data_IF_435059230779
#
_entry.id   IF_435059230779
#
_cell.length_a   1.000
_cell.length_b   1.000
_cell.length_c   1.000
_cell.angle_alpha   90.00
_cell.angle_beta   90.00
_cell.angle_gamma   90.00
#
_symmetry.space_group_name_H-M   'P 1'
#
loop_
_entity.id
_entity.type
_entity.pdbx_description
1 polymer ?
#
# COMPACT_ATOMS: atom_id res chain seq x y z
N UNK A 1 -48.55 56.23 -17.52
CA UNK A 1 -47.12 56.13 -17.68
C UNK A 1 -46.80 55.29 -16.30
N UNK A 2 -46.77 53.45 -16.72
CA UNK A 2 -46.20 53.20 -15.76
C UNK A 2 -44.83 52.63 -16.15
N UNK A 3 -43.99 52.57 -15.04
CA UNK A 3 -42.77 52.15 -15.07
C UNK A 3 -42.44 50.79 -14.81
N UNK A 4 -42.58 49.76 -15.53
CA UNK A 4 -42.14 48.20 -15.35
C UNK A 4 -40.86 48.40 -14.16
N UNK A 5 -40.40 47.85 -13.36
CA UNK A 5 -39.25 47.41 -12.78
C UNK A 5 -38.33 46.11 -13.23
N UNK A 6 -37.53 45.72 -13.90
CA UNK A 6 -36.67 45.11 -14.47
C UNK A 6 -36.15 44.24 -13.44
N UNK A 7 -36.66 42.99 -13.56
CA UNK A 7 -36.46 41.94 -12.83
C UNK A 7 -34.60 41.74 -13.60
N UNK A 8 -33.31 41.83 -12.01
CA UNK A 8 -32.41 41.44 -12.59
C UNK A 8 -31.90 39.86 -11.75
N UNK A 9 -31.85 39.11 -12.88
CA UNK A 9 -31.30 37.61 -12.70
C UNK A 9 -30.15 37.46 -12.26
N UNK A 10 -29.51 37.15 -10.99
CA UNK A 10 -28.26 36.95 -10.64
C UNK A 10 -27.94 35.58 -10.37
N UNK A 11 -27.29 35.28 -11.79
CA UNK A 11 -26.39 34.15 -12.16
C UNK A 11 -25.44 33.71 -10.60
N UNK A 12 -26.15 32.66 -9.79
CA UNK A 12 -24.80 32.02 -9.01
C UNK A 12 -24.03 31.18 -9.62
N UNK A 13 -22.84 31.18 -10.19
CA UNK A 13 -21.95 30.29 -10.31
C UNK A 13 -21.39 29.72 -9.09
N UNK A 14 -22.38 28.38 -8.66
CA UNK A 14 -21.72 27.65 -8.19
C UNK A 14 -20.42 27.26 -8.47
N UNK A 15 -19.75 27.16 -7.65
CA UNK A 15 -18.60 26.38 -8.12
C UNK A 15 -18.45 25.19 -7.79
N UNK A 16 -18.91 24.10 -8.35
CA UNK A 16 -18.89 22.60 -7.74
C UNK A 16 -17.20 22.15 -7.25
N UNK A 17 -17.24 22.38 -5.82
CA UNK A 17 -15.72 21.66 -5.36
C UNK A 17 -15.91 20.23 -6.01
N UNK A 18 -15.23 19.73 -6.83
CA UNK A 18 -14.95 18.29 -7.27
C UNK A 18 -14.65 17.69 -5.52
N UNK A 19 -14.86 16.55 -5.26
CA UNK A 19 -13.95 15.78 -4.60
C UNK A 19 -12.71 15.58 -4.72
N UNK A 20 -11.86 15.59 -3.91
CA UNK A 20 -10.23 15.22 -4.14
C UNK A 20 -10.23 14.18 -3.95
N UNK A 21 -9.86 13.45 -4.97
CA UNK A 21 -9.62 12.05 -4.51
C UNK A 21 -8.91 11.36 -3.50
N UNK A 22 -9.03 11.13 -2.55
CA UNK A 22 -8.46 10.69 -1.32
C UNK A 22 -7.57 9.50 -1.45
N UNK A 23 -6.27 10.16 -1.46
CA UNK A 23 -5.12 9.56 -1.31
C UNK A 23 -5.38 7.98 -0.27
N UNK A 24 -5.33 6.95 -0.99
CA UNK A 24 -5.99 5.77 0.05
C UNK A 24 -4.39 5.49 0.89
N UNK A 25 -4.30 4.58 1.52
CA UNK A 25 -3.18 4.50 2.65
C UNK A 25 -2.15 3.67 1.82
N UNK A 26 -2.40 3.46 0.69
CA UNK A 26 -0.83 2.67 0.01
C UNK A 26 -0.28 3.88 -0.27
N UNK A 27 -1.07 5.53 -1.09
CA UNK A 27 -0.20 6.42 -1.69
C UNK A 27 0.78 6.83 -0.14
N UNK A 28 -0.26 6.87 0.76
CA UNK A 28 0.68 7.92 1.87
C UNK A 28 1.04 7.33 2.32
N UNK A 29 1.20 6.20 2.66
CA UNK A 29 2.45 4.91 3.09
C UNK A 29 3.44 5.28 2.34
N UNK A 30 3.76 4.90 0.62
CA UNK A 30 4.46 5.03 -0.10
C UNK A 30 5.42 6.06 -0.02
N UNK A 31 4.24 7.68 0.47
CA UNK A 31 4.96 8.83 0.19
C UNK A 31 5.73 9.02 1.65
N UNK A 32 5.37 8.43 2.51
CA UNK A 32 6.38 8.67 4.01
C UNK A 32 7.45 8.01 3.88
N UNK A 33 7.23 6.65 3.51
CA UNK A 33 8.55 5.46 3.48
C UNK A 33 9.47 5.78 2.07
N UNK A 34 8.83 6.83 1.36
CA UNK A 34 9.54 6.73 -0.30
C UNK A 34 9.69 5.85 -1.26
N UNK A 35 8.78 4.67 -0.91
CA UNK A 35 8.44 3.42 -1.72
C UNK A 35 7.55 3.99 -2.38
N UNK A 36 7.79 3.00 -3.83
CA UNK A 36 6.71 2.85 -4.96
C UNK A 36 5.30 2.56 -4.43
N UNK A 37 4.09 2.97 -4.45
CA UNK A 37 2.40 2.78 -4.10
C UNK A 37 2.57 1.67 -5.09
N UNK A 38 2.56 1.66 -6.42
CA UNK A 38 1.86 0.38 -7.47
C UNK A 38 2.97 -1.01 -7.05
N UNK A 39 3.68 -0.89 -6.64
CA UNK A 39 5.08 -1.74 -5.80
C UNK A 39 4.30 -2.39 -4.67
N UNK A 40 3.95 -1.41 -4.01
CA UNK A 40 3.16 -1.94 -2.77
C UNK A 40 1.41 -2.75 -3.17
N UNK A 41 0.89 -1.96 -3.63
CA UNK A 41 -0.45 -3.07 -4.44
C UNK A 41 0.18 -4.00 -4.82
N UNK A 42 1.35 -3.80 -5.53
CA UNK A 42 1.26 -5.36 -6.91
C UNK A 42 1.98 -6.63 -5.22
N UNK A 43 2.56 -5.86 -4.05
CA UNK A 43 2.52 -6.78 -3.31
C UNK A 43 1.46 -7.00 -2.08
N UNK A 44 0.84 -6.69 -2.14
CA UNK A 44 -0.73 -6.82 -1.13
C UNK A 44 -1.73 -8.25 -2.05
N UNK A 45 -1.67 -7.62 -3.18
CA UNK A 45 -2.46 -8.92 -4.23
C UNK A 45 -1.45 -9.82 -4.41
N UNK A 46 -0.11 -10.19 -4.15
CA UNK A 46 0.58 -11.02 -4.27
C UNK A 46 0.83 -11.71 -2.96
N UNK A 47 0.40 -11.28 -1.67
CA UNK A 47 0.49 -11.84 -0.44
C UNK A 47 -0.64 -12.42 0.05
N UNK A 48 -1.66 -11.43 0.17
CA UNK A 48 -3.34 -11.90 0.38
C UNK A 48 -4.62 -11.27 -0.65
N UNK A 49 -4.06 -11.34 -2.08
CA UNK A 49 -5.19 -11.12 -3.12
C UNK A 49 -5.69 -9.86 -2.53
N UNK A 50 -5.25 -8.56 -1.97
CA UNK A 50 -6.10 -7.66 -1.17
C UNK A 50 -7.06 -7.88 -0.16
N UNK A 51 -7.03 -9.15 0.61
CA UNK A 51 -7.80 -9.72 2.37
C UNK A 51 -7.20 -9.01 2.80
N UNK A 52 -7.79 -7.96 3.91
CA UNK A 52 -7.51 -7.66 5.36
C UNK A 52 -7.64 -8.73 5.97
N UNK A 53 -8.49 -9.83 6.07
CA UNK A 53 -8.94 -10.55 7.24
C UNK A 53 -7.85 -11.97 6.70
N UNK A 54 -6.82 -11.80 6.24
CA UNK A 54 -6.00 -13.16 5.87
C UNK A 54 -5.06 -13.25 6.67
N UNK A 55 -5.04 -14.35 7.35
CA UNK A 55 -3.72 -14.83 8.83
C UNK A 55 -3.27 -16.31 8.03
N UNK A 56 -1.87 -16.31 7.73
CA UNK A 56 -1.57 -17.67 6.93
C UNK A 56 -0.42 -17.99 8.57
N UNK A 57 -0.63 -19.07 9.10
CA UNK A 57 0.40 -20.15 9.96
C UNK A 57 1.41 -20.72 9.11
N UNK A 58 2.63 -21.04 9.20
CA UNK A 58 4.05 -21.21 8.77
C UNK A 58 4.11 -22.30 8.92
N UNK A 59 4.73 -23.41 8.41
CA UNK A 59 5.60 -24.89 9.19
C UNK A 59 6.48 -24.44 10.25
N UNK A 60 6.96 -23.31 10.60
CA UNK A 60 8.01 -23.14 11.22
C UNK A 60 7.43 -22.63 12.61
N UNK A 61 5.78 -22.10 12.43
CA UNK A 61 5.11 -21.94 13.91
C UNK A 61 4.74 -20.37 13.79
N UNK A 62 5.63 -19.50 13.00
CA UNK A 62 5.37 -18.16 12.74
C UNK A 62 3.81 -17.81 12.23
N UNK A 63 3.48 -16.76 12.01
CA UNK A 63 2.55 -16.29 11.52
C UNK A 63 2.52 -15.06 10.91
N UNK A 64 1.77 -14.78 9.50
CA UNK A 64 1.68 -13.95 8.16
C UNK A 64 0.19 -13.01 8.39
N UNK A 65 0.32 -11.81 9.16
CA UNK A 65 -0.73 -10.83 9.18
C UNK A 65 -1.13 -10.38 8.26
N UNK A 66 -2.73 -10.35 7.73
CA UNK A 66 -3.17 -9.24 7.36
C UNK A 66 -3.16 -8.87 5.63
N UNK A 67 -3.37 -8.18 5.02
CA UNK A 67 -3.16 -8.09 3.53
C UNK A 67 -2.09 -7.88 3.12
N UNK A 68 -0.75 -7.39 3.96
CA UNK A 68 0.74 -7.68 3.62
C UNK A 68 1.53 -8.76 3.77
N UNK A 69 0.89 -9.52 4.57
CA UNK A 69 0.65 -10.57 5.43
C UNK A 69 2.37 -10.48 6.08
N UNK A 70 2.35 -9.48 7.10
CA UNK A 70 3.46 -9.19 8.07
C UNK A 70 3.73 -10.45 8.68
N UNK A 71 5.00 -10.93 8.89
CA UNK A 71 5.40 -12.30 10.03
C UNK A 71 5.54 -11.91 10.95
N UNK A 72 5.23 -12.94 12.31
CA UNK A 72 5.73 -12.46 13.48
C UNK A 72 6.89 -12.38 13.76
N UNK A 73 8.03 -12.88 12.66
CA UNK A 73 9.49 -12.87 13.12
C UNK A 73 9.88 -10.81 13.71
N UNK A 74 8.65 -9.90 12.87
CA UNK A 74 9.17 -8.78 13.40
C UNK A 74 8.24 -7.72 14.16
N UNK A 75 7.83 -9.27 15.10
CA UNK A 75 6.36 -8.31 16.17
C UNK A 75 7.23 -7.99 17.17
N UNK A 76 9.14 -8.25 17.35
CA UNK A 76 9.24 -7.66 18.47
C UNK A 76 9.82 -6.46 18.33
N UNK A 77 10.39 -6.34 16.87
CA UNK A 77 10.40 -4.38 16.70
C UNK A 77 9.30 -3.55 16.16
N UNK A 78 8.24 -4.27 16.30
CA UNK A 78 7.35 -3.67 15.89
C UNK A 78 6.58 -3.23 17.21
N UNK A 79 6.67 -3.92 18.44
CA UNK A 79 6.39 -3.72 19.91
C UNK A 79 6.51 -2.41 20.28
N UNK A 80 7.97 -1.70 20.25
CA UNK A 80 8.48 -0.58 19.87
C UNK A 80 8.09 0.11 20.34
N UNK A 81 7.31 0.07 18.91
CA UNK A 81 6.50 1.00 18.35
C UNK A 81 5.15 1.48 18.58
N UNK A 82 5.05 0.28 19.43
CA UNK A 82 3.23 0.20 19.96
C UNK A 82 2.37 -0.53 19.47
N UNK A 83 3.04 -1.05 17.91
CA UNK A 83 1.94 -1.82 17.28
C UNK A 83 2.23 -3.67 17.79
N UNK A 84 0.93 -4.04 18.20
CA UNK A 84 0.42 -5.31 18.42
C UNK A 84 0.33 -6.33 17.35
N UNK A 85 0.41 -7.50 17.23
CA UNK A 85 0.10 -8.40 15.88
C UNK A 85 -1.36 -7.84 15.47
N UNK A 86 -2.61 -7.79 16.89
CA UNK A 86 -3.84 -7.70 15.74
C UNK A 86 -3.76 -6.08 15.28
N UNK A 87 -2.87 -5.29 15.34
CA UNK A 87 -3.24 -4.20 14.73
C UNK A 87 -3.02 -4.29 13.22
N UNK A 88 -1.64 -5.57 13.06
CA UNK A 88 -1.61 -6.12 11.28
C UNK A 88 -2.98 -5.92 10.82
N UNK A 89 -3.63 -6.49 11.40
CA UNK A 89 -4.73 -7.19 10.37
C UNK A 89 -6.04 -5.62 10.11
N UNK A 90 -5.54 -4.60 10.89
CA UNK A 90 -6.05 -3.19 10.03
C UNK A 90 -5.23 -2.84 8.77
N UNK A 91 -6.01 -2.82 7.60
CA UNK A 91 -5.31 -2.85 6.36
C UNK A 91 -4.62 -1.66 6.10
N UNK A 92 -4.48 -0.32 6.52
CA UNK A 92 -3.96 0.64 6.79
C UNK A 92 -2.69 0.58 7.82
N UNK A 93 -2.90 0.16 8.92
CA UNK A 93 -1.51 -0.13 9.91
C UNK A 93 -0.72 -1.43 9.24
N UNK A 94 -1.05 -2.31 8.01
CA UNK A 94 -0.20 -3.26 7.57
C UNK A 94 0.46 -2.81 6.60
N UNK A 95 -0.24 -1.70 5.56
CA UNK A 95 0.53 -1.17 4.31
C UNK A 95 1.73 -0.49 4.90
N UNK A 96 1.23 0.65 6.24
CA UNK A 96 2.60 1.46 6.65
C UNK A 96 3.41 0.58 7.22
N UNK A 97 3.18 -0.61 8.27
CA UNK A 97 4.72 -1.83 8.29
C UNK A 97 4.94 -2.41 7.03
N UNK A 98 4.59 -2.54 6.21
CA UNK A 98 4.88 -3.16 4.46
C UNK A 98 5.91 -1.96 4.23
N UNK A 99 5.04 -0.56 3.51
CA UNK A 99 6.22 -0.02 3.34
C UNK A 99 7.51 0.37 4.16
N UNK A 100 7.70 0.26 5.48
CA UNK A 100 8.70 0.13 6.39
C UNK A 100 9.51 -0.85 5.89
N UNK A 101 8.96 -1.77 5.98
CA UNK A 101 9.84 -3.63 5.62
C UNK A 101 10.27 -3.13 4.03
N UNK A 102 9.72 -2.86 3.30
CA UNK A 102 10.30 -2.50 1.85
C UNK A 102 11.81 -1.45 1.83
N UNK A 103 10.97 -0.40 2.48
CA UNK A 103 12.34 0.69 2.81
C UNK A 103 13.37 0.62 3.21
N UNK A 104 13.50 -0.15 4.44
CA UNK A 104 14.39 -0.91 5.33
C UNK A 104 15.34 -2.12 4.21
N UNK A 105 14.90 -2.57 3.13
CA UNK A 105 15.05 -3.65 2.03
C UNK A 105 15.88 -2.84 1.20
N UNK A 106 15.49 -1.64 0.65
CA UNK A 106 15.80 -0.75 -0.20
C UNK A 106 17.10 -0.04 0.20
N UNK A 107 16.94 0.26 2.01
CA UNK A 107 18.50 0.56 2.09
C UNK A 107 19.75 -0.88 2.48
N UNK A 108 19.15 -1.66 1.92
CA UNK A 108 20.18 -2.68 2.60
C UNK A 108 20.36 -3.21 1.06
N UNK A 109 19.67 -2.62 0.20
CA UNK A 109 20.03 -3.51 -1.27
C UNK A 109 19.92 -2.58 -2.71
N UNK A 110 19.61 -1.60 -2.34
CA UNK A 110 19.57 -0.11 -3.37
C UNK A 110 17.97 -0.16 -3.73
N UNK A 111 17.47 0.90 -4.12
CA UNK A 111 16.44 0.88 -4.73
C UNK A 111 16.06 0.42 -6.51
N UNK A 112 15.61 -0.84 -6.01
CA UNK A 112 15.76 -1.85 -7.08
C UNK A 112 14.93 -3.58 -7.11
N UNK A 113 14.83 -4.20 -8.09
CA UNK A 113 13.68 -5.09 -7.93
C UNK A 113 14.59 -6.22 -6.97
N UNK A 114 16.02 -6.07 -6.36
CA UNK A 114 16.71 -7.07 -5.74
C UNK A 114 15.78 -7.05 -3.91
N UNK A 115 15.58 -5.56 -4.13
CA UNK A 115 15.20 -5.27 -2.76
C UNK A 115 13.45 -5.46 -2.76
N UNK A 116 12.87 -5.69 -3.51
CA UNK A 116 11.22 -5.89 -4.12
C UNK A 116 11.40 -7.75 -3.43
N UNK A 117 12.38 -8.10 -4.18
CA UNK A 117 12.34 -9.85 -3.80
C UNK A 117 13.00 -9.74 -2.78
N UNK A 118 13.73 -9.41 -1.58
CA UNK A 118 14.07 -9.26 -0.69
C UNK A 118 12.74 -8.50 0.57
N UNK A 119 12.13 -8.46 0.13
CA UNK A 119 10.87 -8.16 1.16
C UNK A 119 10.45 -9.24 1.56
N UNK A 120 10.31 -10.25 0.85
CA UNK A 120 9.95 -11.50 0.82
C UNK A 120 11.04 -12.83 1.78
N UNK A 121 12.14 -12.67 1.30
CA UNK A 121 13.26 -13.43 1.58
C UNK A 121 14.54 -12.84 1.20
N UNK A 122 15.36 -12.92 1.72
CA UNK A 122 16.87 -12.68 1.59
C UNK A 122 17.80 -13.96 0.81
N UNK A 123 17.34 -15.21 1.11
CA UNK A 123 17.49 -16.03 -0.28
C UNK A 123 17.81 -15.87 -1.79
N UNK A 124 18.67 -16.11 -1.96
CA UNK A 124 18.39 -15.56 -3.62
C UNK A 124 17.39 -16.41 -4.68
N UNK A 125 17.36 -17.59 -4.43
CA UNK A 125 16.42 -18.07 -5.05
C UNK A 125 14.45 -17.72 -4.81
N UNK A 126 14.34 -17.43 -3.19
CA UNK A 126 13.23 -16.96 -3.57
C UNK A 126 13.01 -15.81 -3.95
N UNK A 127 14.19 -14.83 -3.31
CA UNK A 127 14.13 -13.01 -3.36
C UNK A 127 13.68 -13.12 -5.05
N UNK A 128 14.58 -13.72 -5.68
CA UNK A 128 14.62 -13.99 -7.55
C UNK A 128 12.96 -14.25 -7.77
N UNK A 129 12.88 -15.37 -7.22
CA UNK A 129 11.19 -15.93 -7.62
C UNK A 129 10.03 -14.83 -7.52
N UNK A 130 10.32 -14.54 -5.93
CA UNK A 130 9.44 -13.09 -5.39
C UNK A 130 9.34 -12.05 -6.63
N UNK A 131 10.57 -11.41 -6.88
CA UNK A 131 10.56 -10.26 -7.21
C UNK A 131 10.13 -10.32 -8.84
N UNK A 132 10.32 -11.71 -9.58
CA UNK A 132 9.71 -11.63 -10.75
C UNK A 132 8.13 -11.78 -11.35
N UNK A 133 7.60 -12.30 -9.60
CA UNK A 133 6.22 -12.34 -9.52
C UNK A 133 5.86 -10.98 -9.05
N UNK A 134 6.34 -10.40 -8.54
CA UNK A 134 5.74 -8.66 -8.49
C UNK A 134 5.86 -7.69 -9.55
N UNK A 135 6.80 -7.62 -10.25
CA UNK A 135 6.90 -7.30 -11.92
C UNK A 135 5.87 -7.66 -12.98
N UNK A 136 5.39 -8.97 -12.71
CA UNK A 136 4.84 -9.28 -13.59
C UNK A 136 3.48 -8.95 -13.50
N UNK A 137 2.85 -8.61 -11.84
CA UNK A 137 1.51 -7.95 -11.08
C UNK A 137 1.42 -6.40 -11.22
N UNK A 138 2.83 -5.69 -11.46
CA UNK A 138 2.95 -4.56 -11.52
C UNK A 138 2.86 -4.08 -13.19
N UNK A 139 3.06 -4.44 -14.02
CA UNK A 139 3.28 -4.79 -15.54
C UNK A 139 1.76 -5.00 -15.75
N UNK A 140 1.02 -5.89 -15.01
CA UNK A 140 -0.35 -5.98 -15.72
C UNK A 140 -0.89 -5.07 -15.37
N UNK A 141 -1.10 -4.42 -14.35
CA UNK A 141 -2.05 -3.46 -13.34
C UNK A 141 -1.17 -1.90 -13.91
N UNK A 142 -0.28 -1.94 -14.55
CA UNK A 142 0.21 -0.67 -15.47
C UNK A 142 -0.09 -0.44 -17.02
N UNK A 143 -0.52 -1.74 -17.63
CA UNK A 143 -1.23 -1.40 -18.56
C UNK A 143 -2.74 -1.44 -19.27
N UNK A 144 -3.77 -1.57 -17.90
CA UNK A 144 -5.00 -1.13 -17.47
C UNK A 144 -5.24 0.34 -17.37
N UNK A 145 -4.61 1.10 -16.90
CA UNK A 145 -4.46 2.91 -17.44
C UNK A 145 -3.98 3.67 -18.71
N UNK A 146 -3.91 2.74 -19.60
CA UNK A 146 -3.57 3.42 -20.59
C UNK A 146 -5.03 3.29 -22.00
#
# INVERSE_FOLDING_TARGET
MGLRPGVALALAAGCALAPAARADCFDEAAAYQHVNPAVLRAIAWQESHGRGDALHRNANGSLDYGIMQINSIHQSELRRWGIAAEQLMQPCVSVYVAAWHLRKMMLKYGNNWDAVGAYHSETPALRDSYKEAIRRIVAAHGADKE
#
